data_IF_212262145738
#
_entry.id   IF_212262145738
#
_cell.length_a   1.000
_cell.length_b   1.000
_cell.length_c   1.000
_cell.angle_alpha   90.00
_cell.angle_beta   90.00
_cell.angle_gamma   90.00
#
_symmetry.space_group_name_H-M   'P 1'
#
loop_
_entity.id
_entity.type
_entity.pdbx_description
1 polymer ?
#
# COMPACT_ATOMS: atom_id res chain seq x y z
N UNK A 1 -9.11 -30.96 -29.28
CA UNK A 1 -7.54 -31.45 -29.17
C UNK A 1 -6.53 -30.83 -29.86
N UNK A 2 -5.27 -31.18 -29.10
CA UNK A 2 -4.33 -30.83 -29.03
C UNK A 2 -3.91 -29.47 -29.32
N UNK A 3 -3.22 -28.46 -28.27
CA UNK A 3 -2.10 -27.76 -27.73
C UNK A 3 -1.34 -27.12 -28.59
N UNK A 4 -1.27 -25.72 -29.17
CA UNK A 4 0.11 -25.36 -29.64
C UNK A 4 0.62 -24.17 -28.88
N UNK A 5 1.02 -24.45 -28.07
CA UNK A 5 2.18 -23.73 -26.62
C UNK A 5 2.88 -22.33 -27.85
N UNK A 6 2.74 -21.38 -27.86
CA UNK A 6 3.97 -20.48 -28.75
C UNK A 6 4.25 -19.42 -27.34
N UNK A 7 4.53 -19.54 -26.40
CA UNK A 7 5.28 -18.88 -25.22
C UNK A 7 6.73 -17.89 -26.06
N UNK A 8 6.82 -16.67 -26.52
CA UNK A 8 7.98 -16.02 -26.78
C UNK A 8 7.96 -14.33 -25.96
N UNK A 9 8.54 -14.36 -24.98
CA UNK A 9 8.99 -13.76 -23.77
C UNK A 9 9.86 -12.89 -24.85
N UNK A 10 9.74 -11.66 -25.28
CA UNK A 10 11.10 -10.57 -25.00
C UNK A 10 11.94 -10.25 -24.29
N UNK A 11 13.19 -10.26 -24.54
CA UNK A 11 13.93 -10.40 -23.45
C UNK A 11 14.39 -8.73 -23.29
N UNK A 12 14.90 -8.34 -22.13
CA UNK A 12 14.77 -7.06 -21.43
C UNK A 12 16.20 -6.91 -21.86
N UNK A 13 16.76 -5.58 -22.54
CA UNK A 13 18.08 -5.55 -22.98
C UNK A 13 19.03 -4.79 -22.29
N UNK A 14 18.61 -4.80 -20.62
CA UNK A 14 19.52 -4.51 -19.46
C UNK A 14 19.58 -5.23 -18.59
N UNK A 15 19.37 -6.88 -18.66
CA UNK A 15 19.56 -7.81 -18.18
C UNK A 15 20.19 -8.98 -18.87
N UNK A 16 20.96 -9.34 -18.87
CA UNK A 16 21.87 -10.93 -19.74
C UNK A 16 21.09 -11.89 -18.95
N UNK A 17 20.02 -12.47 -18.30
CA UNK A 17 19.89 -13.65 -18.18
C UNK A 17 20.33 -14.79 -17.30
N UNK A 18 20.62 -13.81 -16.06
CA UNK A 18 21.08 -14.62 -15.18
C UNK A 18 20.48 -15.07 -13.81
N UNK A 19 19.52 -16.32 -14.46
CA UNK A 19 18.92 -16.36 -13.45
C UNK A 19 18.55 -18.18 -13.75
N UNK A 20 19.55 -19.08 -13.17
CA UNK A 20 19.48 -20.40 -13.07
C UNK A 20 18.86 -20.90 -11.66
N UNK A 21 17.98 -21.31 -11.99
CA UNK A 21 17.59 -22.71 -11.01
C UNK A 21 18.43 -24.10 -10.89
N UNK A 22 18.46 -24.41 -9.53
CA UNK A 22 18.78 -25.99 -9.66
C UNK A 22 17.92 -26.21 -8.65
N UNK A 23 17.98 -27.53 -8.78
CA UNK A 23 16.41 -28.58 -9.00
C UNK A 23 17.02 -29.19 -7.35
N UNK A 24 15.48 -29.92 -7.18
CA UNK A 24 15.33 -31.00 -5.65
C UNK A 24 16.66 -31.88 -5.72
N UNK A 25 17.05 -32.23 -4.41
CA UNK A 25 16.62 -33.43 -3.75
C UNK A 25 15.95 -33.80 -2.70
N UNK A 26 15.60 -35.02 -2.74
CA UNK A 26 14.47 -35.54 -1.44
C UNK A 26 15.44 -36.06 -0.29
N UNK A 27 15.45 -36.22 0.85
CA UNK A 27 15.51 -36.95 2.55
C UNK A 27 14.30 -36.97 3.26
N UNK A 28 14.06 -38.66 3.15
CA UNK A 28 13.01 -38.98 4.31
C UNK A 28 13.34 -38.89 5.90
N UNK A 29 11.98 -39.15 6.33
CA UNK A 29 12.24 -39.57 7.69
C UNK A 29 13.05 -39.55 8.87
N UNK A 30 12.78 -38.93 9.97
CA UNK A 30 12.21 -39.82 11.40
C UNK A 30 11.50 -38.78 12.89
N UNK A 31 10.59 -39.86 12.59
CA UNK A 31 9.46 -39.28 14.07
C UNK A 31 10.46 -39.61 15.45
N UNK A 32 10.05 -39.49 16.36
CA UNK A 32 9.64 -39.81 17.65
C UNK A 32 10.66 -38.43 18.54
N UNK A 33 9.38 -37.98 19.44
CA UNK A 33 8.89 -38.11 20.69
C UNK A 33 9.42 -38.24 21.92
N UNK A 34 8.92 -37.35 22.42
CA UNK A 34 8.89 -36.52 24.38
C UNK A 34 9.76 -37.44 25.34
N UNK A 35 10.27 -36.64 26.11
CA UNK A 35 10.35 -36.74 27.76
C UNK A 35 11.03 -35.79 28.02
N UNK A 36 10.06 -34.72 28.83
CA UNK A 36 9.75 -34.60 30.11
C UNK A 36 10.75 -34.75 31.09
N UNK A 37 10.88 -33.78 32.13
CA UNK A 37 11.47 -33.95 33.41
C UNK A 37 11.49 -32.88 34.52
N UNK A 38 10.62 -32.84 35.68
CA UNK A 38 10.22 -31.86 36.34
C UNK A 38 11.44 -31.43 37.17
N UNK A 39 10.93 -30.31 37.77
CA UNK A 39 11.26 -29.94 39.19
C UNK A 39 11.48 -28.90 39.99
N UNK A 40 10.68 -27.86 40.76
CA UNK A 40 11.08 -26.87 41.69
C UNK A 40 12.18 -25.82 41.54
N UNK A 41 11.29 -24.23 41.70
CA UNK A 41 10.73 -23.59 42.70
C UNK A 41 11.68 -23.55 44.12
N UNK A 42 11.62 -21.72 43.98
CA UNK A 42 11.81 -20.97 45.02
C UNK A 42 11.10 -19.44 45.29
N UNK A 43 10.72 -19.15 45.78
CA UNK A 43 9.84 -18.11 46.32
C UNK A 43 10.45 -16.93 46.58
N UNK A 44 9.47 -15.86 46.38
CA UNK A 44 8.72 -14.67 47.42
C UNK A 44 9.48 -13.10 47.65
N UNK A 45 9.81 -12.16 47.48
CA UNK A 45 9.70 -11.41 48.48
C UNK A 45 9.36 -9.52 47.48
N UNK A 46 7.71 -9.66 48.33
CA UNK A 46 7.54 -8.07 48.54
C UNK A 46 8.03 -6.79 49.46
N UNK A 47 7.99 -5.56 48.92
CA UNK A 47 7.65 -4.80 50.20
C UNK A 47 7.24 -3.07 48.94
N UNK A 48 6.66 -2.76 49.87
CA UNK A 48 5.55 -1.34 49.53
C UNK A 48 6.23 -0.34 50.14
N UNK A 49 5.09 0.97 49.57
CA UNK A 49 4.68 2.57 51.01
C UNK A 49 6.33 3.06 50.35
N UNK A 50 6.16 4.95 50.18
CA UNK A 50 4.79 5.78 50.85
C UNK A 50 4.96 6.60 50.03
N UNK A 51 4.07 7.93 50.05
CA UNK A 51 3.59 8.70 49.43
C UNK A 51 4.08 10.14 50.26
N UNK A 52 4.15 11.37 49.72
CA UNK A 52 3.78 12.96 49.90
C UNK A 52 4.09 13.77 48.53
N UNK A 53 3.23 14.84 48.12
CA UNK A 53 2.66 15.75 48.16
C UNK A 53 2.85 17.07 48.58
N UNK A 54 2.25 18.14 48.03
CA UNK A 54 2.71 19.41 47.82
C UNK A 54 3.45 20.67 47.60
N UNK A 55 3.63 21.64 47.11
CA UNK A 55 2.89 22.43 46.26
C UNK A 55 3.44 23.45 45.73
N UNK A 56 3.03 23.90 44.22
CA UNK A 56 1.83 25.24 43.91
C UNK A 56 3.23 26.48 43.68
N UNK A 57 2.88 26.51 42.32
CA UNK A 57 2.45 28.13 41.84
C UNK A 57 1.95 27.99 40.22
N UNK A 58 1.12 29.00 39.88
CA UNK A 58 0.41 29.40 39.00
C UNK A 58 1.09 30.06 37.73
N UNK A 59 0.61 29.98 36.55
CA UNK A 59 0.76 30.63 35.30
C UNK A 59 -0.43 29.93 34.19
N UNK A 60 -1.87 30.16 34.44
CA UNK A 60 -2.60 29.86 32.88
C UNK A 60 -2.38 30.71 31.76
N UNK A 61 -2.63 29.61 30.91
CA UNK A 61 -3.90 30.45 29.45
C UNK A 61 -4.40 28.94 29.04
N UNK A 62 -5.72 29.61 28.92
CA UNK A 62 -7.05 28.51 28.67
C UNK A 62 -7.21 28.25 27.13
N UNK A 63 -7.73 26.92 27.37
CA UNK A 63 -8.39 26.57 26.00
C UNK A 63 -9.35 25.43 26.43
N UNK A 64 -10.46 26.16 25.82
CA UNK A 64 -12.18 25.84 26.37
C UNK A 64 -12.22 23.42 26.00
N UNK A 65 -12.45 23.07 27.43
CA UNK A 65 -13.17 21.81 27.22
C UNK A 65 -14.57 21.83 26.81
N UNK A 66 -15.03 20.76 26.40
CA UNK A 66 -16.48 20.01 25.96
C UNK A 66 -16.48 18.18 25.12
N UNK A 67 -16.35 17.57 25.71
CA UNK A 67 -16.95 16.49 26.97
C UNK A 67 -16.37 15.33 27.06
N UNK A 68 -16.78 14.56 28.05
CA UNK A 68 -16.71 13.33 28.02
C UNK A 68 -18.21 12.23 27.58
N UNK A 69 -17.53 11.23 26.78
CA UNK A 69 -17.95 9.75 27.98
C UNK A 69 -17.99 8.18 26.56
N UNK A 70 -17.67 7.74 26.91
CA UNK A 70 -17.61 6.17 26.82
C UNK A 70 -17.22 5.01 25.87
N UNK A 71 -17.11 4.21 26.07
CA UNK A 71 -16.18 3.09 25.75
C UNK A 71 -16.97 2.49 24.00
N UNK A 72 -16.59 1.96 23.09
CA UNK A 72 -16.82 1.13 22.29
C UNK A 72 -16.80 -0.52 22.54
N UNK A 73 -18.05 -1.12 22.66
CA UNK A 73 -18.16 -2.42 22.68
C UNK A 73 -18.15 -2.69 20.82
N UNK A 74 -17.58 -4.31 20.97
CA UNK A 74 -17.57 -5.24 19.39
C UNK A 74 -18.53 -4.21 18.34
N UNK A 75 -17.51 -4.45 17.35
CA UNK A 75 -18.68 -4.31 16.61
C UNK A 75 -17.49 -5.21 15.26
N UNK A 76 -18.04 -5.97 14.71
CA UNK A 76 -17.60 -7.25 13.24
C UNK A 76 -17.56 -6.28 12.14
N UNK A 77 -16.24 -6.89 11.10
CA UNK A 77 -16.15 -6.12 10.05
C UNK A 77 -17.26 -6.68 9.05
N UNK A 78 -18.21 -5.43 8.81
CA UNK A 78 -19.33 -5.46 7.65
C UNK A 78 -18.81 -4.12 6.86
N UNK A 79 -18.08 -4.48 6.08
CA UNK A 79 -17.55 -2.76 5.25
C UNK A 79 -18.55 -2.49 4.23
N UNK A 80 -19.24 -1.23 5.09
CA UNK A 80 -19.82 -0.08 4.38
C UNK A 80 -19.50 0.90 3.32
N UNK A 81 -19.65 -0.09 2.44
CA UNK A 81 -19.36 0.80 1.06
C UNK A 81 -20.30 1.74 0.64
N UNK A 82 -20.04 2.89 1.18
CA UNK A 82 -20.92 4.24 1.28
C UNK A 82 -20.26 4.59 -0.16
N UNK A 83 -21.51 4.66 -0.74
CA UNK A 83 -22.08 5.71 -1.90
C UNK A 83 -21.19 6.35 -2.28
N UNK A 84 -20.40 5.52 -3.69
CA UNK A 84 -20.21 6.08 -5.05
C UNK A 84 -21.52 6.26 -5.73
N UNK A 85 -21.11 7.75 -5.90
CA UNK A 85 -22.29 8.12 -6.98
C UNK A 85 -21.75 8.04 -8.64
N UNK A 86 -22.42 7.24 -9.10
CA UNK A 86 -22.44 7.13 -10.12
C UNK A 86 -22.40 8.17 -11.26
N UNK A 87 -21.29 8.43 -11.85
CA UNK A 87 -21.18 9.39 -13.05
C UNK A 87 -22.70 9.93 -12.93
N UNK A 88 -23.36 10.68 -13.67
CA UNK A 88 -24.40 11.69 -14.05
C UNK A 88 -24.54 11.46 -15.36
N UNK A 89 -25.18 10.24 -16.12
CA UNK A 89 -25.39 10.37 -17.37
C UNK A 89 -25.63 11.50 -17.75
N UNK A 90 -25.45 12.29 -18.15
CA UNK A 90 -25.86 13.62 -18.96
C UNK A 90 -26.79 13.58 -19.76
N UNK A 91 -27.98 14.00 -19.05
CA UNK A 91 -29.15 14.10 -20.52
C UNK A 91 -29.09 14.59 -21.74
N UNK A 92 -29.21 14.11 -23.01
CA UNK A 92 -29.24 14.35 -24.43
C UNK A 92 -29.64 13.14 -24.99
N UNK A 93 -30.68 13.06 -25.05
CA UNK A 93 -31.57 12.26 -26.55
C UNK A 93 -30.68 11.02 -27.05
N UNK A 94 -31.53 9.73 -26.15
CA UNK A 94 -31.03 8.71 -26.81
C UNK A 94 -31.68 8.44 -28.29
N UNK A 95 -30.10 9.04 -29.33
CA UNK A 95 -30.11 8.19 -30.33
C UNK A 95 -29.63 6.47 -30.31
N UNK A 96 -29.65 5.58 -31.16
CA UNK A 96 -29.39 4.42 -31.18
C UNK A 96 -28.09 4.34 -30.82
N UNK A 97 -27.67 3.10 -29.61
CA UNK A 97 -26.20 2.97 -29.21
C UNK A 97 -26.02 1.78 -30.40
N UNK A 98 -25.26 2.56 -31.74
CA UNK A 98 -24.37 1.90 -32.58
C UNK A 98 -23.52 1.59 -31.46
N UNK A 99 -23.55 -0.45 -31.43
CA UNK A 99 -22.24 -0.97 -31.18
C UNK A 99 -21.05 -0.92 -32.00
N UNK A 100 -20.41 0.68 -31.60
CA UNK A 100 -19.33 0.54 -32.25
C UNK A 100 -18.15 -0.68 -31.69
N UNK A 101 -17.27 -1.24 -32.75
CA UNK A 101 -16.78 -2.00 -32.36
C UNK A 101 -15.12 -1.37 -30.74
N UNK A 102 -14.74 -2.46 -30.12
CA UNK A 102 -13.99 -1.93 -29.21
C UNK A 102 -12.60 -1.49 -30.02
N UNK A 103 -12.41 -2.18 -31.19
CA UNK A 103 -11.07 -1.21 -31.70
C UNK A 103 -11.69 -0.31 -32.15
N UNK A 104 -12.45 0.24 -32.97
CA UNK A 104 -12.77 1.63 -33.26
C UNK A 104 -12.88 2.67 -31.86
N UNK A 105 -13.65 2.49 -31.08
CA UNK A 105 -13.78 3.40 -29.75
C UNK A 105 -12.48 3.23 -29.42
N UNK A 106 -11.68 2.18 -28.94
CA UNK A 106 -10.30 2.92 -29.04
C UNK A 106 -9.25 3.84 -29.88
N UNK A 107 -9.54 3.08 -31.27
CA UNK A 107 -8.96 4.19 -32.53
C UNK A 107 -8.82 5.89 -32.28
N UNK A 108 -10.89 5.72 -32.03
CA UNK A 108 -10.81 6.75 -31.95
C UNK A 108 -10.73 7.77 -30.78
N UNK A 109 -10.89 7.19 -29.64
CA UNK A 109 -10.33 7.36 -28.29
C UNK A 109 -8.85 7.88 -27.79
N UNK A 110 -7.99 7.41 -28.75
CA UNK A 110 -6.42 7.72 -28.74
C UNK A 110 -6.15 8.83 -29.70
N UNK A 111 -6.92 8.81 -30.84
CA UNK A 111 -7.01 10.04 -31.52
C UNK A 111 -7.37 11.27 -30.66
N UNK A 112 -8.56 11.51 -30.22
CA UNK A 112 -8.90 12.49 -29.27
C UNK A 112 -7.36 12.77 -27.90
N UNK A 113 -7.28 11.94 -27.80
CA UNK A 113 -6.03 12.06 -26.99
C UNK A 113 -4.97 12.75 -27.30
N UNK A 114 -4.64 12.98 -28.44
CA UNK A 114 -4.00 14.36 -29.54
C UNK A 114 -4.27 15.51 -29.19
N UNK A 115 -5.55 15.73 -28.72
CA UNK A 115 -5.56 17.14 -28.86
C UNK A 115 -5.07 18.34 -27.83
N UNK A 116 -4.62 17.62 -26.69
CA UNK A 116 -4.34 18.21 -24.95
C UNK A 116 -5.42 18.82 -24.96
N UNK A 117 -6.35 18.72 -24.99
CA UNK A 117 -7.44 19.53 -24.48
C UNK A 117 -7.96 18.60 -23.04
N UNK A 118 -8.34 19.00 -21.97
CA UNK A 118 -8.42 18.22 -20.87
C UNK A 118 -9.98 17.37 -20.81
N UNK A 119 -11.50 18.35 -21.65
CA UNK A 119 -12.62 18.18 -21.84
C UNK A 119 -12.05 16.72 -23.15
N UNK A 120 -11.46 16.80 -23.41
CA UNK A 120 -11.23 15.63 -25.04
C UNK A 120 -10.72 14.60 -24.48
N UNK A 121 -9.83 14.96 -23.49
CA UNK A 121 -8.86 13.71 -22.98
C UNK A 121 -9.89 13.04 -21.92
N UNK A 122 -11.20 13.74 -20.63
CA UNK A 122 -11.41 12.66 -20.00
C UNK A 122 -12.09 11.58 -20.76
N UNK A 123 -13.25 12.75 -21.83
CA UNK A 123 -14.02 12.04 -23.02
C UNK A 123 -13.74 10.51 -23.13
N UNK A 124 -11.90 10.99 -23.98
CA UNK A 124 -11.47 9.79 -24.43
C UNK A 124 -11.49 8.78 -23.32
N UNK A 125 -11.07 9.08 -22.38
CA UNK A 125 -10.14 7.97 -21.01
C UNK A 125 -11.21 7.65 -20.59
N UNK A 126 -12.71 7.98 -20.28
CA UNK A 126 -13.75 7.16 -20.20
C UNK A 126 -14.54 6.42 -20.96
N UNK A 127 -14.26 6.49 -22.41
CA UNK A 127 -14.51 5.48 -23.55
C UNK A 127 -13.26 4.38 -23.14
N UNK A 128 -12.03 4.48 -23.45
CA UNK A 128 -11.12 3.38 -22.84
C UNK A 128 -11.82 3.08 -21.59
N UNK A 129 -11.81 3.04 -20.22
CA UNK A 129 -12.80 2.38 -19.59
C UNK A 129 -13.71 1.63 -19.89
N UNK A 130 -14.95 1.91 -20.58
CA UNK A 130 -15.76 1.06 -21.35
C UNK A 130 -14.66 -0.08 -22.16
N UNK A 131 -13.91 0.03 -22.65
CA UNK A 131 -13.45 -0.97 -23.40
C UNK A 131 -12.40 -1.82 -22.59
N UNK A 132 -11.77 -1.07 -21.78
CA UNK A 132 -11.01 -1.70 -20.50
C UNK A 132 -11.98 -2.94 -19.73
N UNK A 133 -13.00 -2.83 -20.16
CA UNK A 133 -14.57 -4.01 -18.89
C UNK A 133 -14.59 -5.18 -20.18
N UNK A 134 -14.21 -4.42 -21.28
CA UNK A 134 -14.82 -5.54 -22.15
C UNK A 134 -13.34 -6.20 -23.12
N UNK A 135 -12.21 -5.60 -23.22
CA UNK A 135 -11.12 -6.08 -23.68
C UNK A 135 -10.08 -5.61 -23.48
N UNK A 136 -9.85 -5.79 -22.04
CA UNK A 136 -8.55 -4.83 -22.03
C UNK A 136 -6.80 -5.17 -22.23
N UNK A 137 -6.24 -6.33 -22.66
CA UNK A 137 -5.86 -6.29 -24.23
C UNK A 137 -5.24 -5.77 -25.17
N UNK A 138 -6.68 -5.26 -25.31
CA UNK A 138 -6.50 -4.20 -26.57
C UNK A 138 -5.51 -2.75 -26.17
N UNK A 139 -5.71 -2.55 -24.70
CA UNK A 139 -5.17 -1.13 -24.50
C UNK A 139 -3.50 -1.37 -24.19
N UNK A 140 -2.68 -2.81 -24.03
CA UNK A 140 -1.71 -3.02 -23.73
C UNK A 140 -1.03 -2.01 -24.32
N UNK A 141 -0.26 -1.75 -25.99
CA UNK A 141 0.25 -0.79 -26.52
C UNK A 141 -0.16 0.30 -26.43
N UNK A 142 -1.22 0.96 -25.86
CA UNK A 142 -1.62 2.38 -25.62
C UNK A 142 -0.95 2.90 -24.43
N UNK A 143 -1.27 1.84 -23.29
CA UNK A 143 -0.72 2.28 -22.44
C UNK A 143 -0.08 3.55 -21.52
N UNK A 144 1.32 3.57 -21.54
CA UNK A 144 2.55 4.24 -21.49
C UNK A 144 1.47 5.96 -21.79
N UNK A 145 0.68 5.83 -23.21
CA UNK A 145 0.23 7.52 -23.67
C UNK A 145 -1.21 7.62 -22.35
N UNK A 146 -1.72 6.51 -22.33
CA UNK A 146 -2.96 6.62 -21.52
C UNK A 146 -2.87 7.31 -20.05
N UNK A 147 -1.41 6.47 -19.62
CA UNK A 147 -1.04 6.86 -17.93
C UNK A 147 -0.12 8.70 -18.50
N UNK A 148 0.25 8.78 -19.71
CA UNK A 148 1.03 10.28 -19.31
C UNK A 148 -0.14 11.45 -19.32
N UNK A 149 -1.29 11.11 -20.22
CA UNK A 149 -2.54 11.83 -20.35
C UNK A 149 -3.01 11.88 -18.72
N UNK A 150 -2.92 11.08 -18.12
CA UNK A 150 -3.74 11.09 -16.57
C UNK A 150 -2.72 11.69 -15.39
N UNK A 151 -1.01 11.53 -15.91
CA UNK A 151 -0.42 12.44 -14.94
C UNK A 151 -0.25 13.60 -15.18
N UNK A 152 -0.72 14.02 -16.89
CA UNK A 152 -0.91 15.76 -17.67
C UNK A 152 -2.28 16.35 -16.66
N UNK A 153 -3.61 15.37 -16.41
CA UNK A 153 -4.41 15.49 -15.85
C UNK A 153 -4.84 15.57 -14.53
N UNK A 154 -3.80 15.09 -13.91
CA UNK A 154 -3.85 15.25 -12.19
C UNK A 154 -3.29 16.21 -12.29
N UNK A 155 -2.55 16.85 -12.89
CA UNK A 155 -1.76 17.99 -12.57
C UNK A 155 -2.59 19.58 -13.16
N UNK A 156 -3.55 19.21 -13.35
CA UNK A 156 -4.57 20.21 -13.50
C UNK A 156 -5.11 21.19 -11.87
N UNK A 157 -5.32 22.23 -12.46
CA UNK A 157 -5.34 23.32 -11.24
C UNK A 157 -7.37 23.15 -11.01
N UNK A 158 -8.04 22.62 -11.64
CA UNK A 158 -9.09 22.32 -11.61
C UNK A 158 -9.59 21.40 -10.74
N UNK A 159 -10.06 21.68 -9.98
CA UNK A 159 -10.53 20.76 -8.06
C UNK A 159 -11.42 18.81 -9.26
N UNK A 160 -12.49 19.86 -10.29
CA UNK A 160 -13.10 17.98 -11.09
C UNK A 160 -12.19 17.39 -11.39
N UNK A 161 -11.35 17.70 -12.37
CA UNK A 161 -10.55 17.44 -13.62
C UNK A 161 -9.66 16.46 -12.82
N UNK A 162 -9.12 17.03 -11.81
CA UNK A 162 -8.34 15.94 -11.06
C UNK A 162 -8.70 15.01 -10.47
N UNK A 163 -10.26 15.18 -9.93
CA UNK A 163 -10.92 14.15 -9.04
C UNK A 163 -11.58 13.33 -10.05
N UNK A 164 -11.75 13.51 -11.01
CA UNK A 164 -12.45 12.74 -12.48
C UNK A 164 -10.92 11.81 -12.49
N UNK A 165 -9.51 12.33 -13.10
CA UNK A 165 -8.25 11.66 -13.10
C UNK A 165 -7.99 10.32 -11.81
N UNK A 166 -8.40 10.77 -10.83
CA UNK A 166 -8.10 9.92 -9.53
C UNK A 166 -9.12 8.68 -10.16
N UNK A 167 -10.63 9.06 -9.84
CA UNK A 167 -11.06 8.13 -10.72
C UNK A 167 -10.76 6.65 -11.58
N UNK A 168 -10.40 7.60 -12.90
CA UNK A 168 -10.19 6.67 -13.38
C UNK A 168 -8.99 6.21 -13.79
N UNK A 169 -7.71 6.64 -12.59
CA UNK A 169 -6.44 5.85 -12.59
C UNK A 169 -6.62 4.67 -11.35
N UNK A 170 -7.95 4.92 -10.57
CA UNK A 170 -8.34 3.73 -9.64
C UNK A 170 -8.91 2.61 -10.72
N UNK A 171 -10.03 2.72 -11.83
CA UNK A 171 -10.09 2.31 -12.44
C UNK A 171 -9.03 1.10 -13.36
N UNK A 172 -8.46 2.07 -13.82
CA UNK A 172 -7.28 1.41 -15.03
C UNK A 172 -6.43 0.39 -13.95
N UNK A 173 -6.13 0.54 -12.46
CA UNK A 173 -5.63 -0.42 -12.44
C UNK A 173 -6.27 -1.83 -11.89
N UNK A 174 -7.34 -1.47 -11.49
CA UNK A 174 -8.52 -2.50 -11.36
C UNK A 174 -8.42 -3.30 -12.61
N UNK A 175 -8.73 -3.15 -14.13
CA UNK A 175 -8.86 -3.48 -15.18
C UNK A 175 -7.97 -4.30 -15.89
N UNK A 176 -6.69 -3.05 -16.10
CA UNK A 176 -6.31 -3.18 -17.02
C UNK A 176 -4.81 -4.02 -16.07
N UNK A 177 -4.47 -3.63 -15.06
CA UNK A 177 -3.20 -3.93 -14.01
C UNK A 177 -1.91 -3.44 -14.53
N UNK A 178 -1.66 -2.78 -15.61
CA UNK A 178 -0.68 -2.34 -15.84
C UNK A 178 0.96 -1.55 -15.39
N UNK A 179 1.78 -2.26 -15.63
CA UNK A 179 3.04 -1.61 -15.08
C UNK A 179 4.34 -1.40 -15.24
N UNK A 180 3.93 -0.90 -16.64
CA UNK A 180 4.56 -0.34 -17.84
C UNK A 180 5.29 1.09 -16.95
N UNK A 181 6.81 1.00 -16.87
CA UNK A 181 7.46 2.35 -16.63
C UNK A 181 7.95 2.55 -18.10
N UNK A 182 8.08 4.15 -17.23
CA UNK A 182 8.08 5.07 -16.02
C UNK A 182 6.69 5.08 -15.99
N UNK A 183 5.52 5.42 -16.61
CA UNK A 183 4.39 5.88 -16.37
C UNK A 183 3.90 5.34 -15.51
N UNK A 184 3.32 3.81 -14.85
CA UNK A 184 3.06 4.02 -13.56
C UNK A 184 3.74 4.05 -12.33
N UNK A 185 4.90 4.38 -12.37
CA UNK A 185 5.75 5.07 -11.29
C UNK A 185 5.24 6.63 -10.98
N UNK A 186 5.71 7.01 -11.92
CA UNK A 186 4.91 9.06 -12.17
C UNK A 186 3.58 9.45 -11.56
N UNK A 187 2.36 8.16 -12.09
CA UNK A 187 1.28 7.80 -11.45
C UNK A 187 1.38 7.60 -10.57
N UNK A 188 1.81 6.43 -9.78
CA UNK A 188 1.36 6.56 -8.34
C UNK A 188 2.42 7.60 -7.20
N UNK A 189 2.98 8.28 -7.82
CA UNK A 189 3.85 9.16 -7.33
C UNK A 189 3.10 10.70 -7.31
N UNK A 190 1.96 11.32 -8.30
CA UNK A 190 1.66 12.05 -8.42
C UNK A 190 -0.13 11.87 -7.39
N UNK A 191 -0.54 10.44 -7.40
CA UNK A 191 -1.21 10.08 -6.20
C UNK A 191 -1.25 10.46 -4.96
N UNK A 192 0.25 9.87 -4.46
CA UNK A 192 0.46 10.20 -3.33
C UNK A 192 0.82 11.48 -3.05
N UNK A 193 1.12 12.47 -3.93
CA UNK A 193 1.15 14.32 -3.30
C UNK A 193 -0.56 14.77 -3.44
N UNK A 194 -1.43 13.81 -4.56
CA UNK A 194 -2.62 14.13 -4.10
C UNK A 194 -3.19 13.70 -2.98
N UNK A 195 -2.70 12.71 -2.65
CA UNK A 195 -3.58 12.26 -1.24
C UNK A 195 -3.46 13.34 0.05
N UNK A 196 -2.67 13.99 0.12
CA UNK A 196 -2.24 15.10 0.76
C UNK A 196 -2.96 16.39 0.47
N UNK A 197 -3.41 16.55 -0.76
CA UNK A 197 -4.05 17.55 -1.08
C UNK A 197 -4.72 18.16 -0.06
N UNK A 198 -5.16 19.47 -0.20
CA UNK A 198 -5.95 20.80 0.79
C UNK A 198 -7.73 20.43 0.35
N UNK A 199 -7.75 20.23 -0.63
CA UNK A 199 -9.45 19.47 -0.78
C UNK A 199 -9.74 18.10 -0.61
N UNK A 200 -10.47 17.79 0.09
CA UNK A 200 -10.57 16.50 0.89
C UNK A 200 -11.12 15.88 -0.34
N UNK A 201 -12.28 15.90 -1.51
CA UNK A 201 -12.35 15.16 -2.40
C UNK A 201 -11.01 14.80 -3.25
N UNK A 202 -10.40 15.22 -3.81
CA UNK A 202 -9.14 15.26 -4.40
C UNK A 202 -8.42 14.34 -3.33
N UNK A 203 -8.30 14.40 -2.17
CA UNK A 203 -7.64 13.38 -1.04
C UNK A 203 -8.24 12.14 -1.33
N UNK A 204 -9.58 12.21 -0.88
CA UNK A 204 -9.91 10.86 -1.07
C UNK A 204 -10.17 10.09 -2.40
N UNK A 205 -10.31 10.52 -3.29
CA UNK A 205 -10.36 9.78 -4.90
C UNK A 205 -8.73 9.27 -4.66
N UNK A 206 -7.64 10.41 -4.51
CA UNK A 206 -6.59 9.93 -4.54
C UNK A 206 -5.76 8.58 -3.83
N UNK A 207 -6.78 8.47 -2.14
CA UNK A 207 -6.42 7.29 -1.48
C UNK A 207 -6.99 6.18 -2.22
N UNK A 208 -8.26 6.29 -2.59
CA UNK A 208 -8.98 5.45 -3.34
C UNK A 208 -8.17 4.64 -4.53
N UNK A 209 -7.94 5.43 -5.28
CA UNK A 209 -7.10 5.07 -6.61
C UNK A 209 -5.28 4.45 -6.02
N UNK A 210 -5.08 4.76 -5.12
CA UNK A 210 -3.86 3.92 -4.24
C UNK A 210 -4.32 2.92 -3.68
N UNK A 211 -5.26 2.75 -3.19
CA UNK A 211 -5.93 1.61 -2.55
C UNK A 211 -6.12 0.35 -3.83
N UNK A 212 -6.76 0.65 -4.63
CA UNK A 212 -6.97 -0.06 -6.28
C UNK A 212 -5.77 -0.39 -6.82
N UNK A 213 -4.70 0.47 -6.55
CA UNK A 213 -3.18 0.26 -6.73
C UNK A 213 -2.48 -1.11 -6.38
N UNK A 214 -2.71 -0.83 -4.85
CA UNK A 214 -2.47 -2.04 -3.60
C UNK A 214 -3.10 -2.73 -3.91
N UNK A 215 -3.93 -3.30 -4.18
CA UNK A 215 -5.09 -4.41 -4.22
C UNK A 215 -5.17 -4.98 -5.49
N UNK A 216 -4.87 -4.58 -7.22
CA UNK A 216 -4.90 -5.25 -7.97
C UNK A 216 -3.28 -5.33 -8.11
N UNK A 217 -2.13 -4.11 -8.65
CA UNK A 217 -1.11 -4.76 -8.93
C UNK A 217 -0.23 -5.46 -8.24
N UNK A 218 0.60 -6.40 -9.22
CA UNK A 218 1.84 -6.64 -8.07
C UNK A 218 2.54 -6.52 -6.92
N UNK A 219 2.36 -7.19 -5.84
CA UNK A 219 2.90 -6.25 -4.77
C UNK A 219 4.63 -6.20 -4.75
N UNK A 220 4.99 -6.84 -5.42
CA UNK A 220 6.45 -6.74 -5.45
C UNK A 220 6.86 -5.04 -6.09
N UNK A 221 5.64 -4.50 -7.04
CA UNK A 221 5.51 -3.45 -8.08
C UNK A 221 5.14 -2.37 -7.51
N UNK A 222 3.94 -3.15 -6.33
CA UNK A 222 4.03 -1.74 -5.12
C UNK A 222 4.45 -1.62 -4.52
N UNK A 223 5.66 -2.18 -3.56
CA UNK A 223 6.35 -1.88 -2.70
C UNK A 223 7.67 -1.38 -3.32
N UNK A 224 7.90 -1.66 -4.42
CA UNK A 224 8.85 -1.07 -5.12
C UNK A 224 8.84 0.70 -5.48
N UNK A 225 7.37 0.53 -5.76
CA UNK A 225 7.17 2.40 -5.79
C UNK A 225 6.97 3.24 -4.63
N UNK A 226 5.97 2.20 -3.56
CA UNK A 226 6.24 3.12 -2.20
C UNK A 226 7.95 3.02 -1.58
N UNK A 227 8.61 2.24 -2.12
CA UNK A 227 9.73 2.57 -1.65
C UNK A 227 10.80 3.20 -2.34
N UNK A 228 10.79 3.55 -3.72
CA UNK A 228 11.66 4.36 -4.46
C UNK A 228 11.24 6.07 -4.46
N UNK A 229 10.14 6.36 -4.47
CA UNK A 229 9.45 7.75 -5.12
C UNK A 229 8.57 8.07 -3.37
N UNK A 230 8.56 7.67 -2.35
CA UNK A 230 8.46 8.66 -1.70
C UNK A 230 7.84 8.16 0.00
N UNK A 231 9.37 7.55 -0.11
CA UNK A 231 9.41 6.17 1.49
C UNK A 231 9.42 6.96 2.64
N UNK A 232 10.44 6.16 3.42
CA UNK A 232 10.44 6.10 4.99
C UNK A 232 11.10 8.17 5.08
N UNK A 233 11.61 8.33 4.16
CA UNK A 233 12.11 10.13 3.84
C UNK A 233 11.71 10.87 3.31
N UNK A 234 10.11 10.48 2.86
CA UNK A 234 9.38 11.77 2.19
C UNK A 234 9.56 12.69 3.27
N UNK A 235 9.72 14.18 2.59
CA UNK A 235 9.38 15.71 4.12
C UNK A 235 8.19 15.54 4.52
N UNK A 236 7.46 15.10 3.73
CA UNK A 236 5.88 15.42 4.50
C UNK A 236 5.23 14.29 4.98
N UNK A 237 4.56 14.87 6.39
CA UNK A 237 4.61 13.25 7.21
C UNK A 237 3.28 12.76 6.76
N UNK A 238 2.45 13.60 5.82
CA UNK A 238 0.85 12.89 5.62
C UNK A 238 1.23 11.44 4.51
N UNK A 239 2.23 12.37 3.90
CA UNK A 239 2.86 10.83 2.49
C UNK A 239 3.43 9.74 3.59
N UNK A 240 4.17 9.83 4.64
CA UNK A 240 4.83 9.09 5.29
C UNK A 240 3.90 7.92 5.45
N UNK A 241 2.43 8.38 6.28
CA UNK A 241 1.47 7.73 6.49
C UNK A 241 0.88 7.02 5.40
N UNK A 242 0.64 7.98 4.77
CA UNK A 242 -0.05 7.31 3.57
C UNK A 242 0.58 5.88 3.23
N UNK A 243 2.24 5.71 2.85
CA UNK A 243 2.71 4.70 2.74
C UNK A 243 2.88 3.80 3.27
N UNK A 244 3.09 3.69 5.06
CA UNK A 244 2.91 2.88 6.14
C UNK A 244 1.45 2.08 6.50
N UNK A 245 0.68 2.89 5.61
CA UNK A 245 -0.71 2.34 5.68
C UNK A 245 -0.52 1.45 4.39
N UNK A 246 -0.53 1.84 3.09
CA UNK A 246 -0.65 1.31 2.05
C UNK A 246 0.49 -0.47 1.90
N UNK A 247 1.75 0.08 3.05
CA UNK A 247 2.56 -1.19 3.04
C UNK A 247 1.82 -2.24 4.24
N UNK A 248 1.25 -1.80 5.24
CA UNK A 248 0.73 -2.57 6.05
C UNK A 248 -0.54 -3.34 5.53
N UNK A 249 -1.19 -2.44 4.22
CA UNK A 249 -2.43 -3.16 3.44
C UNK A 249 -1.94 -3.97 2.52
N UNK A 250 -0.49 -4.06 1.69
CA UNK A 250 0.14 -4.99 1.04
C UNK A 250 0.67 -6.15 1.82
N UNK A 251 1.17 -6.36 2.94
CA UNK A 251 1.12 -7.23 4.11
C UNK A 251 0.17 -8.25 4.44
N UNK A 252 -1.34 -7.51 4.71
CA UNK A 252 -2.11 -8.87 4.55
C UNK A 252 -3.23 -9.11 3.15
N UNK A 253 -2.29 -8.78 2.60
CA UNK A 253 -2.67 -8.58 1.03
C UNK A 253 -1.94 -10.18 0.76
N UNK A 254 -0.46 -10.51 0.75
CA UNK A 254 0.50 -11.13 0.70
C UNK A 254 0.59 -12.27 2.05
N UNK A 255 -0.05 -11.86 3.03
CA UNK A 255 0.02 -13.11 4.47
C UNK A 255 1.89 -12.74 4.83
N UNK A 256 1.65 -12.95 6.21
CA UNK A 256 2.55 -12.94 7.27
C UNK A 256 4.00 -14.58 6.70
N UNK A 257 2.79 -15.66 6.99
CA UNK A 257 3.72 -16.90 6.65
C UNK A 257 4.23 -16.58 5.23
N UNK A 258 3.60 -16.15 3.99
CA UNK A 258 3.56 -16.45 2.60
C UNK A 258 5.30 -15.45 2.50
N UNK A 259 4.83 -14.26 3.23
CA UNK A 259 6.13 -13.50 2.95
C UNK A 259 7.60 -13.75 3.57
N UNK A 260 7.31 -13.98 4.72
CA UNK A 260 8.84 -14.82 5.48
C UNK A 260 9.39 -15.91 5.04
N UNK A 261 8.81 -16.62 5.20
CA UNK A 261 8.86 -18.14 4.35
C UNK A 261 9.31 -18.37 2.87
N UNK A 262 8.78 -17.09 2.18
CA UNK A 262 9.21 -17.69 0.34
C UNK A 262 10.37 -16.87 0.06
N UNK A 263 11.09 -17.49 -0.31
CA UNK A 263 12.54 -17.06 -0.02
C UNK A 263 12.79 -16.00 -1.72
N UNK A 264 11.94 -16.24 -2.63
CA UNK A 264 11.22 -15.64 -3.83
C UNK A 264 10.83 -14.21 -3.29
N UNK A 265 10.29 -13.50 -2.22
CA UNK A 265 10.12 -12.78 -1.68
C UNK A 265 11.05 -11.68 -0.85
N UNK A 266 12.42 -12.29 -0.92
CA UNK A 266 13.56 -11.89 0.33
C UNK A 266 13.40 -10.49 -0.28
N UNK A 267 13.85 -9.85 -1.41
CA UNK A 267 13.75 -8.21 -1.76
C UNK A 267 13.11 -7.79 -1.41
N UNK A 268 11.20 -8.19 -1.22
CA UNK A 268 10.39 -7.62 -1.46
C UNK A 268 9.86 -7.21 0.41
N UNK A 269 10.56 -7.98 1.24
CA UNK A 269 10.92 -8.54 3.16
C UNK A 269 11.80 -7.73 3.33
N UNK A 270 12.92 -7.54 2.52
CA UNK A 270 14.04 -6.68 2.72
C UNK A 270 13.76 -5.04 3.16
N UNK A 271 12.96 -4.73 1.88
CA UNK A 271 12.29 -3.54 1.70
C UNK A 271 10.95 -3.12 2.79
N UNK A 272 10.75 -4.10 3.43
CA UNK A 272 9.42 -3.81 4.15
C UNK A 272 10.24 -3.75 5.33
N UNK A 273 10.35 -4.43 6.06
CA UNK A 273 11.66 -4.46 7.19
C UNK A 273 12.13 -2.85 6.98
N UNK A 274 13.20 -2.51 6.41
CA UNK A 274 13.93 -1.47 6.03
C UNK A 274 12.99 0.13 6.28
N UNK A 275 11.43 -0.29 5.67
CA UNK A 275 10.28 0.69 5.55
C UNK A 275 10.41 1.08 7.16
N UNK A 276 9.88 -0.23 7.75
CA UNK A 276 9.27 -0.23 8.89
C UNK A 276 10.60 0.56 10.14
N UNK A 277 11.02 -0.43 9.69
CA UNK A 277 12.57 0.44 10.81
C UNK A 277 12.52 1.45 11.04
N UNK A 278 12.73 2.15 9.33
CA UNK A 278 12.43 3.91 9.02
C UNK A 278 11.80 4.48 9.74
N UNK A 279 10.34 4.12 9.69
CA UNK A 279 9.35 4.55 9.92
C UNK A 279 9.49 4.88 11.75
N UNK A 280 9.70 3.69 12.63
CA UNK A 280 10.34 4.05 13.33
C UNK A 280 10.94 4.99 14.44
N UNK A 281 12.39 4.81 13.62
CA UNK A 281 13.08 6.16 13.65
C UNK A 281 12.84 7.33 14.08
N UNK A 282 11.78 7.67 12.64
CA UNK A 282 11.60 8.69 12.37
C UNK A 282 10.06 9.48 13.49
N UNK A 283 10.17 8.49 14.44
CA UNK A 283 8.71 8.46 15.28
C UNK A 283 9.00 9.33 16.76
N UNK A 284 9.92 9.69 16.74
CA UNK A 284 10.49 10.78 18.05
C UNK A 284 9.83 12.19 18.02
N UNK A 285 9.28 12.59 17.20
CA UNK A 285 8.36 14.02 17.37
C UNK A 285 6.93 13.90 17.33
N UNK A 286 6.87 14.83 18.43
CA UNK A 286 5.20 14.77 18.79
C UNK A 286 4.26 14.76 17.14
N UNK A 287 3.88 15.37 16.57
CA UNK A 287 3.77 15.26 15.35
C UNK A 287 2.97 14.39 14.45
N UNK A 288 3.67 13.28 14.69
CA UNK A 288 4.30 12.23 13.71
C UNK A 288 3.35 10.53 14.28
N UNK A 289 2.20 10.67 14.67
CA UNK A 289 1.68 9.58 15.44
C UNK A 289 1.15 8.34 14.44
N UNK A 290 0.30 9.05 13.46
CA UNK A 290 -0.49 8.31 12.51
C UNK A 290 0.43 7.60 11.34
N UNK A 291 1.77 7.51 11.06
CA UNK A 291 2.31 6.72 10.27
C UNK A 291 3.01 5.59 10.82
N UNK A 292 3.34 5.83 12.46
CA UNK A 292 4.06 5.46 13.47
C UNK A 292 2.75 3.86 13.73
N UNK A 293 1.92 4.40 13.72
CA UNK A 293 1.12 3.32 14.45
C UNK A 293 0.81 2.16 12.82
N UNK A 294 0.70 2.34 11.69
CA UNK A 294 0.79 1.92 11.21
C UNK A 294 1.99 0.74 10.49
N UNK A 295 3.41 1.38 10.97
CA UNK A 295 4.14 0.38 11.25
C UNK A 295 4.71 -0.18 12.19
N UNK A 296 3.87 0.07 13.67
CA UNK A 296 3.87 -0.66 14.65
C UNK A 296 3.10 -2.13 14.18
N UNK A 297 2.12 -1.52 13.94
CA UNK A 297 0.97 -2.88 13.32
C UNK A 297 1.64 -3.94 12.57
N UNK A 298 2.04 -3.65 11.38
CA UNK A 298 3.11 -3.97 10.16
C UNK A 298 3.95 -5.11 11.33
N UNK A 299 4.86 -4.54 12.08
CA UNK A 299 6.11 -5.08 12.76
C UNK A 299 5.30 -6.22 13.52
N UNK A 300 4.35 -5.89 14.77
CA UNK A 300 3.72 -6.55 15.44
C UNK A 300 2.84 -7.99 15.10
N UNK A 301 2.46 -7.57 13.67
CA UNK A 301 2.19 -9.09 12.89
C UNK A 301 2.87 -9.60 12.22
N UNK A 302 4.06 -9.17 12.07
CA UNK A 302 5.44 -10.09 11.76
C UNK A 302 5.93 -10.46 12.69
N UNK A 303 5.86 -10.35 14.04
CA UNK A 303 6.56 -10.20 15.12
C UNK A 303 6.05 -11.92 15.44
N UNK A 304 4.93 -12.42 15.22
CA UNK A 304 4.44 -13.81 15.76
C UNK A 304 5.26 -14.37 15.06
N UNK A 305 5.82 -14.62 13.76
CA UNK A 305 6.69 -15.88 13.15
C UNK A 305 7.93 -15.85 13.74
N UNK A 306 8.01 -17.37 13.64
CA UNK A 306 9.09 -18.06 14.41
C UNK A 306 10.40 -17.56 13.69
N UNK A 307 10.92 -17.32 12.10
CA UNK A 307 11.75 -16.75 12.06
C UNK A 307 12.10 -15.15 11.82
N UNK A 308 10.78 -14.82 12.11
CA UNK A 308 11.25 -12.94 12.21
C UNK A 308 12.25 -12.37 13.10
N UNK A 309 13.12 -12.76 13.56
CA UNK A 309 14.51 -12.45 14.29
C UNK A 309 15.25 -12.48 13.72
N UNK A 310 15.63 -13.47 13.14
CA UNK A 310 16.51 -14.29 12.27
C UNK A 310 16.57 -13.64 10.53
N UNK A 311 15.19 -13.33 10.32
CA UNK A 311 14.90 -12.47 8.90
C UNK A 311 15.34 -11.01 8.79
N UNK A 312 14.81 -10.45 10.30
CA UNK A 312 14.81 -9.07 10.78
C UNK A 312 16.07 -8.62 10.85
N UNK A 313 16.96 -9.02 12.17
CA UNK A 313 18.29 -8.67 11.45
C UNK A 313 19.50 -9.46 10.56
N UNK A 314 18.88 -10.12 10.06
CA UNK A 314 19.88 -10.33 8.41
C UNK A 314 19.08 -9.49 7.21
N UNK A 315 17.90 -8.78 7.20
CA UNK A 315 17.48 -7.59 5.71
C UNK A 315 17.97 -6.23 6.31
N UNK A 316 17.90 -5.87 7.58
CA UNK A 316 17.94 -4.62 7.98
C UNK A 316 19.49 -4.32 8.42
N UNK A 317 19.92 -3.40 7.97
CA UNK A 317 21.26 -2.45 8.45
C UNK A 317 21.60 -2.68 9.70
N UNK A 318 22.23 -2.87 10.71
CA UNK A 318 23.21 -3.07 12.34
C UNK A 318 22.47 -1.63 12.32
N UNK A 319 23.00 -0.53 12.11
CA UNK A 319 22.96 0.82 12.61
C UNK A 319 21.58 1.36 12.84
N UNK A 320 20.36 0.93 11.55
CA UNK A 320 19.38 0.94 12.20
C UNK A 320 18.26 0.44 13.02
N UNK A 321 18.93 -1.01 13.17
CA UNK A 321 18.57 -2.02 14.36
C UNK A 321 18.70 -1.11 15.56
N UNK A 322 20.28 -1.10 15.88
CA UNK A 322 20.58 -0.47 17.25
C UNK A 322 19.87 0.88 17.70
N UNK A 323 19.36 1.25 16.70
CA UNK A 323 18.43 3.02 16.52
C UNK A 323 17.21 2.77 17.11
N UNK A 324 16.63 1.57 16.66
CA UNK A 324 15.04 1.20 17.09
C UNK A 324 15.09 0.14 17.84
N UNK A 325 16.09 -0.11 18.34
CA UNK A 325 15.96 -1.73 19.39
C UNK A 325 14.81 -1.81 20.45
N UNK A 326 15.19 -0.23 20.97
CA UNK A 326 14.36 0.19 22.00
C UNK A 326 13.04 -0.17 22.41
N UNK A 327 12.84 0.50 20.72
CA UNK A 327 10.86 0.23 20.11
C UNK A 327 11.07 -0.91 19.78
N UNK A 328 11.45 -2.10 19.22
CA UNK A 328 11.41 -3.00 19.12
C UNK A 328 11.34 -3.73 20.59
N UNK A 329 11.90 -3.85 21.39
CA UNK A 329 11.69 -4.68 22.36
C UNK A 329 10.07 -3.83 23.52
N UNK A 330 10.24 -2.71 23.16
CA UNK A 330 8.86 -2.34 23.48
C UNK A 330 7.65 -2.73 23.04
N UNK A 331 7.77 -3.24 21.86
CA UNK A 331 6.56 -3.60 20.82
C UNK A 331 6.50 -5.60 21.24
N UNK A 332 7.18 -5.58 21.73
CA UNK A 332 7.33 -6.99 21.49
C UNK A 332 6.80 -7.49 23.02
N UNK A 333 7.24 -6.77 23.99
CA UNK A 333 6.56 -6.94 25.28
C UNK A 333 5.11 -6.28 25.46
N UNK A 334 4.53 -5.25 24.42
CA UNK A 334 3.15 -5.02 24.53
C UNK A 334 2.45 -6.27 23.89
N UNK A 335 2.89 -7.13 23.53
CA UNK A 335 1.97 -7.80 22.20
C UNK A 335 1.80 -9.15 22.80
N UNK A 336 2.35 -9.78 23.93
CA UNK A 336 2.54 -10.56 24.95
C UNK A 336 1.63 -10.39 25.87
N UNK A 337 1.64 -9.32 26.10
CA UNK A 337 0.56 -8.69 27.35
C UNK A 337 -0.98 -8.20 26.59
N UNK A 338 -0.94 -8.25 25.65
CA UNK A 338 -2.21 -8.36 25.45
C UNK A 338 -3.31 -9.84 24.77
N UNK A 339 -2.78 -10.44 24.97
CA UNK A 339 -3.08 -11.39 24.63
C UNK A 339 -3.68 -12.44 25.34
#
# INVERSE_FOLDING_TARGET
>A
MAHTDCKKYVTCPMCKGAGKSVTCTAMETACLSIQHENANSVQVAKTQFVKATHSGDSGDLHFSTLSDSKHPKDVSPAMNYGDYAFMPEDDCAETPKEFTSPQETLKHAMQNLKQDQWQSNISALTKLIHVSRIQPELLDPNMPRIYRTLCSLLRNTRPNVVRTACQIAMEFYKMIQCTQRPEVDELASILLLKSTHTNKGIRNDAQCALDSMVAHLPPATCIRILTSEHGASHKNPLIRATVSRLLYNIINIIGVEYLLSNPNLRDTRRKIFMMCAKFLLDGNNRNKVFFLNDAKKTLKAMMNHQDFDTLFYQDVDWKIINNVEKQLVSLKYSQIHSM
#
